data_IF_897520453807
#
_entry.id   IF_897520453807
#
_cell.length_a   1.000
_cell.length_b   1.000
_cell.length_c   1.000
_cell.angle_alpha   90.00
_cell.angle_beta   90.00
_cell.angle_gamma   90.00
#
_symmetry.space_group_name_H-M   'P 1'
#
loop_
_entity.id
_entity.type
_entity.pdbx_description
1 polymer ?
#
# COMPACT_ATOMS: atom_id res chain seq x y z
N UNK A 1 -16.75 -31.01 -104.30
CA UNK A 1 -16.06 -31.20 -103.01
C UNK A 1 -14.63 -29.82 -102.97
N UNK A 2 -15.07 -29.23 -101.47
CA UNK A 2 -14.11 -28.40 -101.06
C UNK A 2 -14.41 -28.30 -99.32
N UNK A 3 -13.63 -29.41 -99.05
CA UNK A 3 -13.66 -28.98 -97.15
C UNK A 3 -12.54 -27.79 -96.63
N UNK A 4 -13.46 -27.25 -96.13
CA UNK A 4 -12.63 -25.80 -95.52
C UNK A 4 -12.81 -26.92 -93.95
N UNK A 5 -11.39 -26.21 -93.49
CA UNK A 5 -10.67 -26.68 -92.36
C UNK A 5 -10.60 -25.11 -91.65
N UNK A 6 -11.68 -25.79 -90.07
CA UNK A 6 -12.36 -24.89 -89.52
C UNK A 6 -11.94 -24.27 -88.59
N UNK A 7 -10.63 -23.83 -88.41
CA UNK A 7 -9.20 -23.73 -87.47
C UNK A 7 -10.32 -22.55 -85.82
N UNK A 8 -10.18 -23.67 -85.17
CA UNK A 8 -10.59 -22.69 -84.17
C UNK A 8 -9.59 -21.90 -83.63
N UNK A 9 -9.48 -20.63 -83.12
CA UNK A 9 -8.45 -19.87 -82.21
C UNK A 9 -8.94 -20.06 -81.06
N UNK A 10 -7.97 -20.46 -80.42
CA UNK A 10 -8.29 -20.51 -78.66
C UNK A 10 -8.88 -19.69 -78.30
N UNK A 11 -9.97 -19.46 -76.78
CA UNK A 11 -10.69 -18.38 -76.36
C UNK A 11 -9.70 -17.69 -75.81
N UNK A 12 -9.64 -16.26 -75.54
CA UNK A 12 -8.71 -15.49 -74.55
C UNK A 12 -9.33 -15.54 -73.62
N UNK A 13 -7.97 -16.33 -72.47
CA UNK A 13 -8.34 -16.18 -70.77
C UNK A 13 -8.44 -14.84 -70.70
N UNK A 14 -9.70 -15.24 -69.76
CA UNK A 14 -10.13 -14.04 -68.79
C UNK A 14 -9.46 -13.91 -68.19
N UNK A 15 -8.20 -13.58 -67.61
CA UNK A 15 -7.01 -12.68 -66.74
C UNK A 15 -8.38 -12.09 -65.96
N UNK A 16 -9.05 -12.64 -64.94
CA UNK A 16 -9.38 -12.18 -63.93
C UNK A 16 -8.11 -11.18 -63.17
N UNK A 17 -8.67 -9.78 -63.16
CA UNK A 17 -7.69 -8.59 -62.45
C UNK A 17 -7.47 -9.23 -60.81
N UNK A 18 -6.41 -10.08 -60.92
CA UNK A 18 -5.65 -10.18 -59.15
C UNK A 18 -5.37 -8.65 -59.08
N UNK A 19 -5.24 -7.57 -59.70
CA UNK A 19 -4.95 -6.54 -58.73
C UNK A 19 -5.94 -5.75 -57.78
N UNK A 20 -7.45 -6.35 -57.97
CA UNK A 20 -8.26 -5.52 -57.78
C UNK A 20 -8.66 -6.81 -56.01
N UNK A 21 -8.09 -7.94 -56.24
CA UNK A 21 -8.23 -9.04 -54.89
C UNK A 21 -6.96 -8.87 -53.92
N UNK A 22 -6.06 -8.27 -54.43
CA UNK A 22 -4.46 -7.92 -54.08
C UNK A 22 -4.81 -6.81 -53.11
N UNK A 23 -5.41 -5.45 -53.31
CA UNK A 23 -5.65 -4.54 -52.87
C UNK A 23 -6.72 -4.39 -51.36
N UNK A 24 -8.22 -4.96 -51.96
CA UNK A 24 -8.94 -5.58 -51.33
C UNK A 24 -8.17 -6.05 -49.77
N UNK A 25 -7.16 -7.22 -50.36
CA UNK A 25 -6.60 -7.99 -49.32
C UNK A 25 -6.03 -7.26 -48.60
N UNK A 26 -5.13 -5.99 -49.08
CA UNK A 26 -4.60 -5.09 -47.74
C UNK A 26 -4.99 -4.45 -47.26
N UNK A 27 -5.99 -3.40 -47.90
CA UNK A 27 -6.83 -2.69 -47.29
C UNK A 27 -7.38 -3.12 -45.76
N UNK A 28 -8.28 -4.94 -45.97
CA UNK A 28 -8.37 -5.38 -45.22
C UNK A 28 -7.40 -5.61 -44.31
N UNK A 29 -6.11 -6.29 -44.57
CA UNK A 29 -4.65 -6.69 -43.09
C UNK A 29 -4.15 -4.96 -42.79
N UNK A 30 -4.70 -4.01 -43.47
CA UNK A 30 -4.33 -2.86 -42.31
C UNK A 30 -5.20 -2.27 -41.88
N UNK A 31 -6.51 -2.65 -42.06
CA UNK A 31 -7.47 -2.44 -41.06
C UNK A 31 -7.40 -3.17 -39.58
N UNK A 32 -7.39 -4.53 -40.30
CA UNK A 32 -7.32 -5.32 -38.79
C UNK A 32 -6.05 -5.19 -38.06
N UNK A 33 -4.59 -4.80 -38.93
CA UNK A 33 -3.34 -4.25 -38.13
C UNK A 33 -4.00 -2.98 -37.28
N UNK A 34 -4.73 -2.30 -37.88
CA UNK A 34 -5.13 -0.91 -36.94
C UNK A 34 -6.54 -1.13 -36.08
N UNK A 35 -7.03 -1.83 -36.03
CA UNK A 35 -7.93 -2.80 -34.54
C UNK A 35 -6.83 -3.57 -33.52
N UNK A 36 -6.03 -4.43 -34.29
CA UNK A 36 -5.37 -5.05 -33.35
C UNK A 36 -4.34 -4.02 -32.49
N UNK A 37 -3.66 -3.10 -33.21
CA UNK A 37 -2.92 -2.27 -32.67
C UNK A 37 -3.85 -0.95 -31.90
N UNK A 38 -4.89 -0.67 -32.02
CA UNK A 38 -5.66 -0.08 -31.24
C UNK A 38 -5.94 -0.73 -29.74
N UNK A 39 -6.66 -1.80 -30.39
CA UNK A 39 -7.01 -2.73 -28.93
C UNK A 39 -6.12 -3.00 -28.05
N UNK A 40 -4.51 -3.45 -28.53
CA UNK A 40 -3.28 -3.50 -28.08
C UNK A 40 -2.98 -2.59 -27.35
N UNK A 41 -3.23 -1.41 -27.70
CA UNK A 41 -2.50 0.05 -26.54
C UNK A 41 -3.98 0.06 -25.55
N UNK A 42 -4.85 -0.42 -25.83
CA UNK A 42 -6.43 0.37 -24.89
C UNK A 42 -5.85 -0.62 -23.92
N UNK A 43 -5.46 -2.06 -23.90
CA UNK A 43 -5.42 -2.97 -23.10
C UNK A 43 -4.22 -2.79 -22.34
N UNK A 44 -3.00 -2.60 -22.93
CA UNK A 44 -1.77 -1.44 -22.06
C UNK A 44 -2.37 -0.55 -21.18
N UNK A 45 -2.87 0.39 -21.61
CA UNK A 45 -2.78 1.54 -20.95
C UNK A 45 -4.00 1.04 -19.64
N UNK A 46 -5.05 0.65 -19.92
CA UNK A 46 -6.00 -0.17 -18.54
C UNK A 46 -5.04 -0.95 -18.02
N UNK A 47 -3.95 -1.69 -18.18
CA UNK A 47 -3.41 -2.65 -17.67
C UNK A 47 -2.45 -1.93 -16.48
N UNK A 48 -1.61 -0.82 -17.14
CA UNK A 48 -0.66 0.04 -16.69
C UNK A 48 -1.44 1.12 -15.79
N UNK A 49 -2.69 1.56 -15.58
CA UNK A 49 -3.69 1.85 -14.93
C UNK A 49 -3.24 1.40 -13.30
N UNK A 50 -4.08 -0.33 -13.65
CA UNK A 50 -4.11 -1.06 -12.55
C UNK A 50 -3.07 -1.23 -11.77
N UNK A 51 -1.60 -1.66 -12.50
CA UNK A 51 -0.53 -1.83 -12.08
C UNK A 51 -0.12 -0.87 -10.98
N UNK A 52 -0.73 0.51 -11.89
CA UNK A 52 -0.11 2.07 -10.54
C UNK A 52 -0.74 2.07 -9.40
N UNK A 53 -2.66 1.75 -9.51
CA UNK A 53 -3.12 1.45 -8.51
C UNK A 53 -2.79 0.10 -7.44
N UNK A 54 -2.48 -0.81 -8.17
CA UNK A 54 -2.16 -2.13 -6.92
C UNK A 54 -0.87 -1.41 -6.79
N UNK A 55 0.12 -0.94 -6.92
CA UNK A 55 1.54 -0.53 -6.03
C UNK A 55 0.88 0.50 -5.50
N UNK A 56 0.18 1.23 -5.95
CA UNK A 56 -0.12 2.72 -4.43
C UNK A 56 -0.82 1.42 -3.41
N UNK A 57 -1.56 1.53 -3.84
CA UNK A 57 -2.61 0.15 -3.05
C UNK A 57 -1.54 -0.60 -1.36
N UNK A 58 -0.58 -0.66 -2.47
CA UNK A 58 0.34 -1.81 -1.83
C UNK A 58 1.49 -1.81 -1.16
N UNK A 59 1.83 -0.46 -1.42
CA UNK A 59 3.15 0.80 -0.37
C UNK A 59 2.09 1.12 0.68
N UNK A 60 1.01 1.31 0.54
CA UNK A 60 0.09 2.01 1.64
C UNK A 60 -0.01 0.91 2.98
N UNK A 61 -0.71 -0.44 2.05
CA UNK A 61 -0.97 -1.57 2.84
C UNK A 61 0.58 -2.05 3.94
N UNK A 62 1.69 -2.26 2.98
CA UNK A 62 2.88 -2.30 3.74
C UNK A 62 3.30 -1.54 5.23
N UNK A 63 3.07 0.07 5.00
CA UNK A 63 3.12 0.98 5.68
C UNK A 63 1.76 0.74 6.82
N UNK A 64 1.12 0.40 6.45
CA UNK A 64 -0.03 0.40 7.76
C UNK A 64 0.37 -0.71 8.31
N UNK A 65 0.81 -2.23 7.64
CA UNK A 65 1.27 -3.22 8.41
C UNK A 65 2.31 -3.26 9.67
N UNK A 66 3.31 -2.12 8.50
CA UNK A 66 4.15 -2.03 9.73
C UNK A 66 4.04 -1.21 10.97
N UNK A 67 3.25 -0.30 10.76
CA UNK A 67 2.74 0.58 11.94
C UNK A 67 1.87 0.06 12.81
N UNK A 68 1.38 -1.18 12.73
CA UNK A 68 0.23 -2.27 13.68
C UNK A 68 1.35 -2.99 14.30
N UNK A 69 2.36 -3.81 13.38
CA UNK A 69 3.29 -4.51 14.06
C UNK A 69 4.02 -4.18 15.12
N UNK A 70 4.25 -2.60 14.76
CA UNK A 70 5.22 -1.69 16.09
C UNK A 70 4.34 -1.18 17.07
N UNK A 71 3.26 -0.73 16.86
CA UNK A 71 2.29 -0.33 17.53
C UNK A 71 1.93 -1.40 18.80
N UNK A 72 2.08 -3.00 18.18
CA UNK A 72 1.12 -3.98 18.66
C UNK A 72 2.64 -4.19 19.95
N UNK A 73 3.37 -4.56 19.25
CA UNK A 73 4.90 -5.20 19.93
C UNK A 73 5.05 -4.11 21.08
N UNK A 74 4.48 -2.40 20.92
CA UNK A 74 5.06 -1.30 21.93
C UNK A 74 3.62 -1.92 23.05
N UNK A 75 2.52 -1.76 22.82
CA UNK A 75 1.31 -1.92 23.83
C UNK A 75 1.65 -3.85 24.40
N UNK A 76 2.08 -4.53 23.86
CA UNK A 76 2.36 -6.30 24.09
C UNK A 76 3.33 -5.64 25.34
N UNK A 77 4.75 -4.74 25.15
CA UNK A 77 5.75 -4.64 25.98
C UNK A 77 5.15 -3.82 27.47
N UNK A 78 4.46 -2.52 26.55
CA UNK A 78 3.82 -1.91 28.08
C UNK A 78 2.88 -2.64 28.67
N UNK A 79 2.05 -3.98 28.20
CA UNK A 79 1.27 -4.28 29.35
C UNK A 79 2.06 -5.46 30.09
N UNK A 80 3.45 -5.62 29.75
CA UNK A 80 4.26 -6.72 30.13
C UNK A 80 4.41 -5.87 31.42
N UNK A 81 5.18 -4.82 30.75
CA UNK A 81 5.64 -4.18 31.91
C UNK A 81 4.27 -3.40 33.44
N UNK A 82 3.62 -3.21 32.85
CA UNK A 82 2.13 -3.22 33.82
C UNK A 82 1.98 -4.35 34.94
N UNK A 83 1.79 -5.61 33.89
CA UNK A 83 1.70 -6.64 34.96
C UNK A 83 2.43 -6.98 35.65
N UNK A 84 3.67 -6.68 35.58
CA UNK A 84 4.45 -7.00 37.21
C UNK A 84 4.36 -5.51 38.17
N UNK A 85 3.75 -4.83 37.69
CA UNK A 85 3.45 -3.36 38.81
C UNK A 85 2.05 -4.17 39.58
N UNK A 86 1.49 -5.25 39.49
CA UNK A 86 0.50 -5.49 39.92
C UNK A 86 0.71 -7.16 40.58
N UNK A 87 1.78 -7.84 40.76
CA UNK A 87 2.24 -9.09 41.21
C UNK A 87 2.77 -8.66 42.71
N UNK A 88 2.11 -9.01 43.65
CA UNK A 88 1.65 -8.81 45.13
C UNK A 88 3.44 -9.60 45.60
N UNK A 89 4.23 -10.12 44.48
CA UNK A 89 5.39 -10.80 44.86
C UNK A 89 6.40 -10.05 43.90
N UNK A 90 6.47 -8.75 43.73
CA UNK A 90 7.05 -8.08 42.54
C UNK A 90 8.50 -8.06 42.78
N UNK A 91 9.54 -9.26 41.82
CA UNK A 91 10.61 -8.91 41.53
C UNK A 91 10.85 -7.65 40.71
N UNK A 92 11.69 -6.55 41.32
CA UNK A 92 11.82 -4.95 40.58
C UNK A 92 12.96 -5.13 39.80
N UNK A 93 13.72 -6.21 39.33
CA UNK A 93 14.46 -6.25 38.76
C UNK A 93 13.63 -6.76 37.36
N UNK A 94 12.98 -7.73 37.31
CA UNK A 94 11.73 -7.65 36.50
C UNK A 94 11.02 -7.10 35.86
N UNK A 95 11.22 -6.11 36.95
CA UNK A 95 9.94 -4.60 36.69
C UNK A 95 11.16 -3.31 35.70
N UNK A 96 11.75 -3.15 36.60
CA UNK A 96 13.19 -2.30 35.36
C UNK A 96 13.28 -3.12 34.05
N UNK A 97 13.69 -3.86 34.00
CA UNK A 97 13.86 -4.85 32.64
C UNK A 97 12.50 -4.95 31.64
N UNK A 98 11.62 -5.36 32.16
CA UNK A 98 10.06 -4.72 31.40
C UNK A 98 9.89 -3.34 30.85
N UNK A 99 10.03 -2.71 31.85
CA UNK A 99 10.10 -1.33 31.49
C UNK A 99 10.90 -0.86 30.39
N UNK A 100 12.32 -1.01 30.55
CA UNK A 100 13.33 -0.72 29.17
C UNK A 100 12.93 -1.45 27.75
N UNK A 101 12.05 -2.63 27.95
CA UNK A 101 11.48 -3.19 26.90
C UNK A 101 10.22 -2.19 26.30
N UNK A 102 9.63 -1.98 27.30
CA UNK A 102 8.56 -0.95 26.54
C UNK A 102 8.97 0.74 25.94
N UNK A 103 9.92 1.34 26.80
CA UNK A 103 10.61 2.04 26.51
C UNK A 103 11.25 1.88 25.13
N UNK A 104 12.08 0.76 24.94
CA UNK A 104 12.81 0.33 23.39
C UNK A 104 12.27 0.49 22.68
N UNK A 105 10.52 -0.81 23.12
CA UNK A 105 9.37 -0.65 21.79
C UNK A 105 8.60 0.63 21.30
N UNK A 106 8.65 1.78 22.54
CA UNK A 106 7.99 2.46 21.95
C UNK A 106 8.91 3.76 20.95
N UNK A 107 10.49 3.38 21.29
CA UNK A 107 11.66 4.03 20.39
C UNK A 107 11.46 3.77 19.05
N UNK A 108 11.22 2.11 18.90
CA UNK A 108 11.27 1.64 17.86
C UNK A 108 10.14 2.35 16.62
N UNK A 109 9.30 2.45 17.75
CA UNK A 109 7.72 2.82 17.29
C UNK A 109 7.49 4.46 16.47
N UNK A 110 8.30 5.23 17.60
CA UNK A 110 8.53 6.77 17.11
C UNK A 110 9.17 6.49 15.74
N UNK A 111 9.68 5.96 15.24
CA UNK A 111 10.96 6.24 14.10
C UNK A 111 10.25 5.60 12.66
N UNK A 112 8.91 4.98 13.61
CA UNK A 112 8.27 4.59 12.13
C UNK A 112 6.98 4.59 11.98
N UNK A 113 6.65 5.47 12.61
CA UNK A 113 5.18 6.16 12.83
C UNK A 113 5.53 7.92 12.26
N UNK A 114 4.08 8.15 11.84
CA UNK A 114 4.09 9.83 11.14
C UNK A 114 4.19 10.20 12.41
N UNK A 115 5.11 11.82 12.41
CA UNK A 115 5.33 13.08 13.30
C UNK A 115 4.29 13.01 14.58
N UNK A 116 3.29 13.32 14.26
CA UNK A 116 1.78 13.45 15.53
C UNK A 116 2.39 12.24 16.41
N UNK A 117 2.05 10.85 15.98
CA UNK A 117 2.11 9.53 16.52
C UNK A 117 3.30 9.34 16.96
N UNK A 118 4.23 9.61 16.51
CA UNK A 118 5.69 9.22 17.10
C UNK A 118 6.25 9.83 18.23
N UNK A 119 6.03 11.43 18.01
CA UNK A 119 6.06 12.30 19.25
C UNK A 119 5.32 11.85 20.43
N UNK A 120 4.35 11.28 20.26
CA UNK A 120 3.48 10.92 21.28
C UNK A 120 4.06 9.13 22.07
N UNK A 121 4.79 8.75 20.97
CA UNK A 121 5.43 7.14 21.16
C UNK A 121 6.83 7.73 22.41
N UNK A 122 7.52 9.01 21.44
CA UNK A 122 8.11 9.37 22.53
C UNK A 122 8.12 9.61 23.85
N UNK A 123 6.89 10.42 24.13
CA UNK A 123 6.21 10.63 25.58
C UNK A 123 5.49 9.98 26.07
N UNK A 124 4.55 8.54 25.85
CA UNK A 124 4.71 7.62 26.37
C UNK A 124 6.02 7.09 26.61
N UNK A 125 7.52 6.73 26.25
CA UNK A 125 8.65 6.09 26.29
C UNK A 125 8.96 6.91 27.87
N UNK A 126 9.03 8.12 27.70
CA UNK A 126 9.22 9.12 29.21
C UNK A 126 8.54 9.13 30.13
N UNK A 127 7.06 8.74 29.85
CA UNK A 127 6.27 9.02 31.44
C UNK A 127 6.31 7.40 31.64
N UNK A 128 6.71 6.13 31.25
CA UNK A 128 7.61 5.01 31.61
C UNK A 128 8.20 5.28 32.78
N UNK A 129 9.69 5.57 31.96
CA UNK A 129 10.92 6.15 32.50
C UNK A 129 10.57 6.96 33.67
N UNK A 130 9.87 8.10 33.94
CA UNK A 130 9.53 8.70 35.17
C UNK A 130 8.80 8.09 36.04
N UNK A 131 7.94 7.48 35.61
CA UNK A 131 6.69 6.16 36.63
C UNK A 131 8.07 5.15 37.39
N UNK A 132 8.93 5.10 37.16
CA UNK A 132 10.08 4.09 37.26
C UNK A 132 11.11 4.90 38.03
N UNK A 133 11.01 6.29 37.99
CA UNK A 133 12.26 6.57 38.38
C UNK A 133 11.52 7.34 39.67
N UNK A 134 9.78 7.36 40.04
CA UNK A 134 9.53 7.98 40.55
C UNK A 134 9.43 8.02 42.14
N UNK A 135 9.85 8.72 43.22
CA UNK A 135 10.35 8.02 44.45
C UNK A 135 8.92 8.14 45.46
N UNK A 136 7.99 9.23 45.13
CA UNK A 136 7.06 9.59 45.94
C UNK A 136 5.90 8.95 45.03
N UNK A 137 4.62 8.51 45.99
CA UNK A 137 2.71 8.83 45.20
C UNK A 137 2.69 10.20 44.56
N UNK A 138 3.42 11.23 45.36
CA UNK A 138 2.95 12.26 44.69
C UNK A 138 3.36 12.62 43.19
N UNK A 139 4.97 12.39 42.76
CA UNK A 139 5.55 12.08 41.75
C UNK A 139 4.95 11.19 40.59
N UNK A 140 4.76 10.06 40.91
CA UNK A 140 3.62 9.10 40.01
C UNK A 140 2.39 9.70 40.12
N UNK A 141 1.56 10.42 40.49
CA UNK A 141 0.28 11.06 40.19
C UNK A 141 0.45 12.52 39.40
N UNK A 142 1.55 13.09 39.39
CA UNK A 142 1.91 13.93 38.50
C UNK A 142 2.44 13.72 37.39
N UNK A 143 2.88 12.49 37.51
CA UNK A 143 3.71 11.61 35.76
C UNK A 143 2.23 11.53 35.11
N UNK A 144 1.60 10.42 35.88
CA UNK A 144 -0.13 9.95 35.76
C UNK A 144 -0.83 11.56 35.26
N UNK A 145 -1.24 12.36 35.48
CA UNK A 145 -1.64 13.52 35.12
C UNK A 145 -0.93 14.11 34.09
N UNK A 146 -0.15 14.53 33.58
CA UNK A 146 0.71 14.96 32.75
C UNK A 146 0.39 14.19 31.42
N UNK A 147 0.45 12.92 31.51
CA UNK A 147 0.44 11.63 30.55
C UNK A 147 -1.12 11.43 30.24
N UNK A 148 -2.22 11.72 30.44
CA UNK A 148 -3.56 11.98 30.61
C UNK A 148 -4.26 13.36 29.77
N UNK A 149 -2.92 13.88 29.34
CA UNK A 149 -3.73 15.36 28.29
C UNK A 149 -3.83 14.42 26.80
N UNK A 150 -4.45 15.33 26.55
CA UNK A 150 -5.46 15.35 24.95
C UNK A 150 -4.02 15.05 24.09
N UNK A 151 -2.92 16.23 24.37
CA UNK A 151 -1.91 16.16 23.67
C UNK A 151 -1.01 14.81 23.51
N UNK A 152 -1.49 14.03 24.50
CA UNK A 152 -0.63 12.38 24.48
C UNK A 152 -1.51 11.29 24.23
N UNK A 153 -2.84 11.74 23.57
CA UNK A 153 -3.52 10.66 23.25
C UNK A 153 -3.47 9.68 22.14
N UNK A 154 -2.29 8.83 22.86
CA UNK A 154 -1.71 7.79 21.42
C UNK A 154 -2.61 6.89 20.92
N UNK A 155 -3.50 6.35 21.33
CA UNK A 155 -5.04 5.74 21.41
C UNK A 155 -5.70 6.99 20.03
N UNK A 156 -5.88 7.85 20.29
CA UNK A 156 -6.62 8.50 18.75
C UNK A 156 -5.87 9.30 17.58
N UNK A 157 -4.40 9.42 18.15
CA UNK A 157 -3.84 9.51 17.31
C UNK A 157 -3.07 8.25 16.18
N UNK A 158 -3.07 6.76 16.87
CA UNK A 158 -3.29 5.56 16.33
C UNK A 158 -4.15 5.54 15.40
N UNK A 159 -5.61 5.47 15.78
CA UNK A 159 -6.86 5.54 15.09
C UNK A 159 -6.95 6.19 14.06
N UNK A 160 -6.47 7.70 14.24
CA UNK A 160 -6.33 8.84 13.20
C UNK A 160 -5.92 8.08 12.12
N UNK A 161 -4.30 7.61 12.09
CA UNK A 161 -3.57 7.41 11.04
C UNK A 161 -3.89 6.12 10.28
N UNK A 162 -4.72 5.12 11.35
CA UNK A 162 -5.53 4.04 10.29
C UNK A 162 -6.12 4.37 9.68
N UNK A 163 -7.56 5.12 10.01
CA UNK A 163 -8.36 6.01 9.05
C UNK A 163 -7.40 6.94 7.97
N UNK A 164 -6.15 7.54 8.11
CA UNK A 164 -5.29 7.82 7.21
C UNK A 164 -5.27 7.05 5.80
N UNK A 165 -4.92 6.01 5.93
CA UNK A 165 -4.54 5.16 5.54
C UNK A 165 -6.18 4.35 4.86
N UNK A 166 -6.67 4.42 5.04
CA UNK A 166 -8.12 4.28 4.33
C UNK A 166 -8.39 5.29 3.33
N UNK A 167 -8.11 6.23 4.02
CA UNK A 167 -8.59 7.34 2.96
C UNK A 167 -7.41 7.55 1.80
N UNK A 168 -6.21 6.89 1.95
CA UNK A 168 -4.90 7.20 1.00
C UNK A 168 -5.22 6.28 0.10
N UNK A 169 -6.05 4.90 0.49
CA UNK A 169 -6.26 4.06 -0.68
C UNK A 169 -7.01 4.29 -1.73
N UNK A 170 -8.34 5.11 -1.02
CA UNK A 170 -9.42 5.90 -2.00
C UNK A 170 -8.61 6.86 -2.77
N UNK A 171 -7.77 7.45 -2.49
CA UNK A 171 -7.32 8.37 -3.32
C UNK A 171 -6.35 7.37 -4.43
N UNK A 172 -5.63 6.37 -4.37
CA UNK A 172 -5.41 5.88 -5.13
C UNK A 172 -5.85 4.74 -6.24
N UNK A 173 -7.57 5.36 -5.87
CA UNK A 173 -8.50 4.54 -7.14
C UNK A 173 -9.25 5.84 -8.07
N UNK A 174 -9.36 7.17 -6.76
CA UNK A 174 -9.55 8.44 -7.78
C UNK A 174 -8.96 8.57 -8.46
N UNK A 175 -7.27 9.36 -8.50
CA UNK A 175 -6.24 9.57 -8.87
C UNK A 175 -5.24 8.74 -9.12
N UNK A 176 -5.16 7.89 -9.92
CA UNK A 176 -3.52 7.57 -10.11
C UNK A 176 -2.84 8.04 -10.71
N UNK A 177 -2.94 9.19 -11.25
CA UNK A 177 -2.45 9.81 -12.13
C UNK A 177 -0.80 10.91 -11.28
N UNK A 178 -1.22 11.38 -9.82
CA UNK A 178 -0.74 11.85 -8.86
C UNK A 178 0.34 11.11 -7.95
N UNK A 179 0.94 9.72 -8.12
CA UNK A 179 1.88 9.05 -7.70
C UNK A 179 2.72 7.99 -8.46
#
# INVERSE_FOLDING_TARGET
>A
MRRRLRTRLPEPEKHKSRAGEAIFAAVLAAFVALVGTGLTWYSSDRSLRQALIQSCVKRIDEQEAKLREKAGRFLARKAEWYSKTINPEMNYDEYYRAGEQAIAAAQDLSVNAPLRLGLAAVMAADSIRMVMSAKSEEERLAVNNEISKEAYDWPSFFFREIDNYRLDRIKCQTDPDEY
#
